data_IF_091590115535
#
_entry.id   IF_091590115535
#
_cell.length_a   1.000
_cell.length_b   1.000
_cell.length_c   1.000
_cell.angle_alpha   90.00
_cell.angle_beta   90.00
_cell.angle_gamma   90.00
#
_symmetry.space_group_name_H-M   'P 1'
#
loop_
_entity.id
_entity.type
_entity.pdbx_description
1 polymer ?
#
# COMPACT_ATOMS: atom_id res chain seq x y z
N UNK A 1 -20.46 7.69 -4.97
CA UNK A 1 -21.29 7.20 -6.12
C UNK A 1 -22.92 6.43 -5.87
N UNK A 2 -23.67 6.90 -6.40
CA UNK A 2 -24.53 5.94 -6.39
C UNK A 2 -25.71 6.11 -7.22
N UNK A 3 -26.23 5.65 -8.28
CA UNK A 3 -27.30 5.90 -9.62
C UNK A 3 -26.29 6.31 -10.21
N UNK A 4 -24.87 6.24 -10.40
CA UNK A 4 -24.21 6.51 -11.25
C UNK A 4 -23.66 8.02 -11.25
N UNK A 5 -24.52 9.32 -10.22
CA UNK A 5 -23.60 9.91 -9.76
C UNK A 5 -22.91 10.18 -8.45
N UNK A 6 -22.10 10.85 -8.47
CA UNK A 6 -21.41 11.42 -7.09
C UNK A 6 -21.83 11.91 -6.28
N UNK A 7 -21.78 12.20 -5.42
CA UNK A 7 -22.53 13.63 -3.94
C UNK A 7 -21.34 13.74 -3.47
N UNK A 8 -20.74 15.10 -3.27
CA UNK A 8 -19.73 15.32 -2.07
C UNK A 8 -20.41 15.60 -0.88
N UNK A 9 -19.75 15.51 -0.17
CA UNK A 9 -20.28 15.87 1.96
C UNK A 9 -18.88 15.54 2.31
N UNK A 10 -18.92 16.56 3.33
CA UNK A 10 -17.79 17.03 3.96
C UNK A 10 -18.04 16.72 5.86
N UNK A 11 -16.56 16.32 5.94
CA UNK A 11 -17.07 16.36 7.95
C UNK A 11 -15.72 16.60 8.35
N UNK A 12 -15.37 17.57 9.26
CA UNK A 12 -14.25 17.92 9.83
C UNK A 12 -13.17 17.39 10.42
N UNK A 13 -13.49 15.91 10.56
CA UNK A 13 -12.86 15.72 11.74
C UNK A 13 -12.79 13.34 11.24
N UNK A 14 -12.92 13.59 10.08
CA UNK A 14 -13.19 12.22 9.68
C UNK A 14 -12.16 11.68 8.81
N UNK A 15 -11.22 12.31 8.69
CA UNK A 15 -9.89 12.52 7.27
C UNK A 15 -8.90 11.57 8.25
N UNK A 16 -8.99 12.04 9.57
CA UNK A 16 -8.07 10.98 10.86
C UNK A 16 -8.60 9.80 11.83
N UNK A 17 -9.97 9.40 10.93
CA UNK A 17 -10.61 8.77 11.71
C UNK A 17 -11.58 7.45 10.56
N UNK A 18 -10.68 7.08 9.27
CA UNK A 18 -11.37 6.44 8.27
C UNK A 18 -11.67 5.18 9.13
N UNK A 19 -10.94 4.42 9.44
CA UNK A 19 -11.47 3.40 10.08
C UNK A 19 -12.10 3.42 10.98
N UNK A 20 -12.96 4.46 11.71
CA UNK A 20 -14.05 4.06 12.66
C UNK A 20 -15.16 4.51 11.78
N UNK A 21 -15.28 4.93 10.52
CA UNK A 21 -16.27 5.38 9.40
C UNK A 21 -16.14 4.13 8.91
N UNK A 22 -15.22 3.41 8.21
CA UNK A 22 -15.55 2.23 7.77
C UNK A 22 -16.09 0.48 8.82
N UNK A 23 -15.79 0.73 10.02
CA UNK A 23 -15.90 -0.15 10.82
C UNK A 23 -17.17 -0.71 11.17
N UNK A 24 -18.12 0.26 10.68
CA UNK A 24 -19.52 0.25 10.98
C UNK A 24 -20.23 -0.60 9.66
N UNK A 25 -19.42 -1.01 8.15
CA UNK A 25 -20.10 -1.66 6.99
C UNK A 25 -20.38 -0.37 6.34
N UNK A 26 -21.36 -0.84 5.49
CA UNK A 26 -21.99 -0.10 4.42
C UNK A 26 -23.28 0.56 4.70
N UNK A 27 -23.98 -0.58 5.68
CA UNK A 27 -25.22 0.43 5.77
C UNK A 27 -25.25 1.54 6.66
N UNK A 28 -24.19 1.35 7.53
CA UNK A 28 -23.96 2.34 8.61
C UNK A 28 -23.40 3.87 8.07
N UNK A 29 -22.07 3.46 6.95
CA UNK A 29 -21.42 4.16 6.21
C UNK A 29 -22.50 5.02 5.54
N UNK A 30 -23.67 4.65 4.85
CA UNK A 30 -24.42 5.09 4.15
C UNK A 30 -25.26 6.24 4.47
N UNK A 31 -25.91 5.23 5.79
CA UNK A 31 -26.67 6.58 7.13
C UNK A 31 -25.98 7.68 7.41
N UNK A 32 -24.62 7.73 7.55
CA UNK A 32 -23.92 8.83 7.80
C UNK A 32 -23.51 9.68 6.70
N UNK A 33 -23.22 8.83 5.60
CA UNK A 33 -23.10 10.19 4.42
C UNK A 33 -24.43 10.53 4.18
N UNK A 34 -25.54 9.88 4.67
CA UNK A 34 -27.06 10.60 3.78
C UNK A 34 -26.90 11.50 5.22
N UNK A 35 -26.45 11.77 6.71
CA UNK A 35 -26.54 12.71 7.67
C UNK A 35 -26.04 13.95 6.83
N UNK A 36 -25.11 13.71 6.59
CA UNK A 36 -24.24 15.03 5.87
C UNK A 36 -24.56 15.86 5.33
N UNK A 37 -24.62 17.26 5.07
CA UNK A 37 -25.02 17.78 4.22
C UNK A 37 -24.52 17.86 3.00
N UNK A 38 -24.87 17.80 1.67
CA UNK A 38 -24.02 17.93 0.91
C UNK A 38 -23.75 19.58 0.40
N UNK A 39 -22.97 19.25 -0.13
CA UNK A 39 -21.10 20.75 -0.42
C UNK A 39 -21.36 20.61 -2.13
N UNK A 40 -21.68 21.91 -1.93
CA UNK A 40 -21.30 22.61 -4.16
C UNK A 40 -19.67 23.18 -4.00
N UNK A 41 -18.98 23.37 -2.89
CA UNK A 41 -17.36 23.20 -3.26
C UNK A 41 -16.70 22.35 -3.23
N UNK A 42 -15.45 22.02 -3.69
CA UNK A 42 -14.72 21.16 -3.25
C UNK A 42 -12.95 22.19 -2.98
N UNK A 43 -13.25 23.12 -2.21
CA UNK A 43 -12.13 24.25 -1.64
C UNK A 43 -11.31 23.29 -0.42
N UNK A 44 -12.41 23.00 0.60
CA UNK A 44 -11.60 22.15 1.24
C UNK A 44 -11.23 21.14 1.62
N UNK A 45 -11.65 20.23 0.20
CA UNK A 45 -10.39 18.80 -0.06
C UNK A 45 -9.10 18.80 0.25
N UNK A 46 -8.78 19.53 -1.03
CA UNK A 46 -7.56 19.92 -1.11
C UNK A 46 -6.97 20.40 -0.60
N UNK A 47 -6.95 21.00 0.96
CA UNK A 47 -6.49 22.13 1.58
C UNK A 47 -5.13 21.34 2.74
N UNK A 48 -3.97 21.41 1.77
CA UNK A 48 -2.60 20.73 2.61
C UNK A 48 -2.52 20.34 3.92
N UNK A 49 -3.45 21.41 4.57
CA UNK A 49 -3.27 21.61 6.53
C UNK A 49 -4.23 20.74 6.95
N UNK A 50 -5.19 20.38 6.54
CA UNK A 50 -6.62 19.85 6.75
C UNK A 50 -7.04 18.31 6.30
N UNK A 51 -6.37 17.91 4.76
CA UNK A 51 -6.79 16.98 4.18
C UNK A 51 -5.64 15.58 5.19
N UNK A 52 -5.88 15.04 5.90
CA UNK A 52 -5.87 14.08 6.66
C UNK A 52 -6.19 12.69 6.39
N UNK A 53 -7.54 12.81 5.57
CA UNK A 53 -7.93 11.82 4.97
C UNK A 53 -9.50 11.69 4.26
N UNK A 54 -9.44 10.68 3.53
CA UNK A 54 -10.71 10.98 2.35
C UNK A 54 -11.50 9.31 1.80
N UNK A 55 -12.74 9.47 1.34
CA UNK A 55 -12.78 8.40 0.51
C UNK A 55 -14.07 8.47 0.10
N UNK A 56 -13.76 7.41 -1.40
CA UNK A 56 -14.86 7.13 -2.14
C UNK A 56 -15.86 6.18 -1.53
N UNK A 57 -16.67 6.31 -1.45
CA UNK A 57 -17.83 5.05 -1.38
C UNK A 57 -18.58 4.77 -2.90
N UNK A 58 -18.71 3.74 -3.49
CA UNK A 58 -19.36 3.36 -4.57
C UNK A 58 -19.90 2.41 -4.38
N UNK A 59 -21.22 2.80 -4.35
CA UNK A 59 -22.21 1.67 -4.05
C UNK A 59 -22.63 0.66 -5.66
N UNK A 60 -22.46 1.49 -6.78
CA UNK A 60 -22.70 1.12 -7.78
C UNK A 60 -21.91 -0.16 -7.67
N UNK A 61 -20.72 0.26 -7.98
CA UNK A 61 -19.49 -0.83 -8.01
C UNK A 61 -18.97 -1.70 -6.86
N UNK A 62 -19.64 -1.53 -5.66
CA UNK A 62 -19.68 -1.79 -4.94
C UNK A 62 -17.98 -2.11 -4.24
N UNK A 63 -17.10 -0.59 -4.75
CA UNK A 63 -16.14 -0.52 -4.12
C UNK A 63 -15.92 0.79 -3.30
N UNK A 64 -14.96 0.83 -2.31
CA UNK A 64 -14.33 1.68 -1.38
C UNK A 64 -12.68 2.32 -1.40
N UNK A 65 -13.12 2.79 -2.06
CA UNK A 65 -11.47 3.61 -2.03
C UNK A 65 -11.23 4.89 -1.36
N UNK A 66 -10.12 4.71 -0.18
CA UNK A 66 -9.96 5.59 1.22
C UNK A 66 -8.51 6.09 1.46
N UNK A 67 -8.07 6.68 2.17
CA UNK A 67 -6.58 7.29 2.68
C UNK A 67 -6.93 7.98 3.72
N UNK A 68 -6.12 7.76 4.76
CA UNK A 68 -5.85 8.54 6.10
C UNK A 68 -5.65 7.89 7.39
N UNK A 69 -5.29 8.37 8.20
CA UNK A 69 -4.90 7.70 9.44
C UNK A 69 -3.23 7.42 9.14
N UNK A 70 -2.83 6.91 10.39
CA UNK A 70 -1.45 6.35 10.64
C UNK A 70 -1.32 4.95 9.97
N UNK A 71 -2.80 5.07 8.92
CA UNK A 71 -2.13 3.25 8.40
C UNK A 71 -0.91 4.07 7.01
N UNK A 72 -0.97 4.71 6.79
CA UNK A 72 0.58 4.98 5.77
C UNK A 72 2.00 4.62 6.56
N UNK A 73 1.80 4.74 7.77
CA UNK A 73 3.29 4.50 7.99
C UNK A 73 3.64 2.82 9.21
N UNK A 74 2.21 2.06 9.59
CA UNK A 74 2.23 0.96 9.85
C UNK A 74 2.07 0.13 8.86
N UNK A 75 2.62 -0.65 8.48
CA UNK A 75 2.39 -1.91 7.26
C UNK A 75 1.99 -2.89 7.49
N UNK A 76 2.48 -3.60 8.92
CA UNK A 76 1.58 -5.02 9.74
C UNK A 76 -0.02 -4.46 9.82
N UNK A 77 -0.05 -3.40 10.38
CA UNK A 77 -1.25 -2.58 10.70
C UNK A 77 -2.41 -2.26 9.44
N UNK A 78 -1.64 -1.83 8.70
CA UNK A 78 -2.90 -1.49 7.09
C UNK A 78 -3.21 -2.58 6.86
N UNK A 79 -2.56 -3.54 6.64
CA UNK A 79 -2.53 -5.20 6.24
C UNK A 79 -3.83 -6.01 7.28
N UNK A 80 -3.66 -6.02 8.25
CA UNK A 80 -4.90 -6.27 9.35
C UNK A 80 -5.84 -5.67 8.92
N UNK A 81 -6.15 -3.83 8.78
CA UNK A 81 -6.91 -3.66 9.22
C UNK A 81 -7.91 -3.32 7.91
N UNK A 82 -7.26 -3.85 6.36
CA UNK A 82 -8.08 -3.73 5.10
C UNK A 82 -8.45 -5.74 4.96
N UNK A 83 -7.79 -6.86 5.39
CA UNK A 83 -8.02 -8.11 5.82
C UNK A 83 -9.64 -7.82 6.45
N UNK A 84 -9.81 -6.97 8.01
CA UNK A 84 -10.91 -6.87 8.52
C UNK A 84 -11.61 -6.24 7.80
N UNK A 85 -11.65 -5.21 7.12
CA UNK A 85 -12.82 -4.21 6.55
C UNK A 85 -13.20 -5.53 5.16
N UNK A 86 -12.67 -5.80 4.69
CA UNK A 86 -12.97 -6.85 3.16
C UNK A 86 -14.24 -7.79 4.02
N UNK A 87 -13.93 -8.08 5.61
CA UNK A 87 -14.97 -9.47 5.84
C UNK A 87 -16.23 -8.42 6.14
N UNK A 88 -16.27 -7.22 6.82
CA UNK A 88 -16.83 -5.94 7.28
C UNK A 88 -17.98 -5.65 6.25
N UNK A 89 -17.14 -5.17 4.91
CA UNK A 89 -17.71 -5.09 3.57
C UNK A 89 -18.18 -6.27 2.89
N UNK A 90 -18.58 -7.16 3.58
CA UNK A 90 -18.57 -8.25 2.06
C UNK A 90 -19.62 -7.85 0.95
N UNK A 91 -18.84 -8.20 -0.15
CA UNK A 91 -19.00 -8.18 -1.00
C UNK A 91 -18.84 -6.98 -2.19
N UNK A 92 -17.80 -6.05 -1.08
CA UNK A 92 -17.44 -4.89 -1.90
C UNK A 92 -15.58 -5.02 -1.54
N UNK A 93 -15.19 -4.39 -2.98
CA UNK A 93 -13.61 -4.18 -2.71
C UNK A 93 -13.13 -3.34 -2.08
N UNK A 94 -12.27 -3.37 -1.51
CA UNK A 94 -11.43 -2.40 0.12
C UNK A 94 -9.71 -2.29 -0.83
N UNK A 95 -10.28 -0.61 -1.35
CA UNK A 95 -9.10 -0.22 -1.91
C UNK A 95 -8.49 1.18 -0.87
N UNK A 96 -7.02 0.84 -0.34
CA UNK A 96 -6.63 2.08 -0.24
C UNK A 96 -5.77 2.64 -1.16
N UNK A 97 -6.05 3.95 -1.40
CA UNK A 97 -5.37 4.86 -2.25
C UNK A 97 -3.88 5.36 -1.85
N UNK A 98 -3.06 5.16 -2.36
CA UNK A 98 -1.55 5.08 -2.57
C UNK A 98 -1.35 6.39 -2.78
N UNK A 99 -2.02 7.41 -3.41
CA UNK A 99 -1.72 8.88 -3.95
C UNK A 99 -2.59 9.74 -3.35
N UNK A 100 -3.43 9.24 -2.12
CA UNK A 100 -4.24 10.19 -1.36
C UNK A 100 -5.22 10.70 -2.22
N UNK A 101 -5.19 11.63 -2.01
CA UNK A 101 -6.43 12.85 -2.80
C UNK A 101 -6.24 12.84 -4.36
N UNK A 102 -4.76 12.62 -5.14
CA UNK A 102 -4.74 12.39 -6.29
C UNK A 102 -5.14 11.47 -6.74
N UNK A 103 -5.38 9.99 -6.12
CA UNK A 103 -6.28 8.66 -6.45
C UNK A 103 -7.59 8.89 -6.75
N UNK A 104 -8.35 9.40 -5.38
CA UNK A 104 -9.94 9.56 -5.19
C UNK A 104 -10.25 10.56 -6.00
N UNK A 105 -9.44 11.35 -6.62
CA UNK A 105 -9.65 12.33 -7.85
C UNK A 105 -10.11 11.66 -8.67
N UNK A 106 -8.67 11.22 -9.12
CA UNK A 106 -9.01 10.20 -10.37
C UNK A 106 -10.35 9.17 -10.56
N UNK A 107 -10.77 8.40 -9.69
CA UNK A 107 -11.38 7.53 -9.29
C UNK A 107 -12.61 8.17 -9.82
N UNK A 108 -13.40 9.61 -9.29
CA UNK A 108 -14.43 10.15 -9.60
C UNK A 108 -14.60 10.73 -10.80
N UNK A 109 -13.34 10.93 -11.47
CA UNK A 109 -12.95 11.29 -12.76
C UNK A 109 -12.78 12.86 -12.48
N UNK A 110 -12.31 13.64 -11.75
CA UNK A 110 -11.62 14.98 -11.51
C UNK A 110 -10.41 15.31 -11.27
N UNK A 111 -10.25 16.05 -11.85
CA UNK A 111 -8.69 16.50 -11.33
C UNK A 111 -8.66 17.57 -10.02
N UNK A 112 -8.06 17.43 -9.41
CA UNK A 112 -7.79 18.20 -7.84
C UNK A 112 -6.43 19.36 -8.63
N UNK A 113 -6.38 20.57 -8.20
CA UNK A 113 -5.04 21.23 -8.16
C UNK A 113 -4.84 20.87 -6.49
N UNK A 114 -3.94 19.73 -6.49
CA UNK A 114 -2.90 19.91 -5.13
C UNK A 114 -1.73 20.23 -5.45
N UNK A 115 -1.29 20.87 -3.99
CA UNK A 115 -0.53 21.84 -3.39
C UNK A 115 0.62 20.31 -3.71
N UNK A 116 1.68 20.96 -3.74
CA UNK A 116 3.51 20.08 -3.81
C UNK A 116 3.29 19.56 -3.04
N UNK A 117 3.36 19.72 -1.52
CA UNK A 117 3.54 18.38 -0.48
C UNK A 117 2.79 16.94 -0.88
N UNK A 118 1.44 17.22 -1.62
CA UNK A 118 0.52 16.29 -1.83
C UNK A 118 1.14 15.26 -3.18
N UNK A 119 1.75 15.93 -4.03
CA UNK A 119 2.13 15.17 -4.98
C UNK A 119 3.21 14.35 -4.04
N UNK A 120 2.82 12.92 -3.87
CA UNK A 120 4.20 12.00 -3.53
C UNK A 120 5.34 12.10 -4.19
N UNK A 121 6.38 12.45 -4.02
CA UNK A 121 7.49 12.58 -4.88
C UNK A 121 7.87 11.10 -5.21
N UNK A 122 8.08 10.96 -6.49
CA UNK A 122 8.37 9.99 -7.13
C UNK A 122 9.89 9.45 -6.58
N UNK A 123 9.84 8.03 -6.50
CA UNK A 123 10.86 7.24 -5.69
C UNK A 123 11.98 7.77 -6.08
N UNK A 124 13.22 7.79 -5.15
CA UNK A 124 14.43 8.02 -5.68
C UNK A 124 15.31 6.98 -5.54
N UNK A 125 16.40 6.78 -6.53
CA UNK A 125 17.19 5.98 -6.08
C UNK A 125 18.51 6.51 -5.09
N UNK A 126 18.96 5.44 -4.18
CA UNK A 126 19.70 5.53 -3.09
C UNK A 126 21.15 6.21 -3.85
N UNK A 127 21.70 7.11 -2.99
CA UNK A 127 22.70 7.96 -3.28
C UNK A 127 23.95 7.54 -3.49
N UNK A 128 24.27 6.27 -3.27
CA UNK A 128 25.53 5.44 -3.55
C UNK A 128 25.35 3.91 -2.93
N UNK A 129 26.45 2.95 -3.27
CA UNK A 129 26.65 1.79 -2.82
C UNK A 129 26.29 1.38 -1.36
N UNK A 130 26.70 2.27 -0.54
CA UNK A 130 26.91 2.58 0.96
C UNK A 130 25.72 3.01 1.55
N UNK A 131 24.58 3.65 0.76
CA UNK A 131 23.42 4.27 1.59
C UNK A 131 22.22 3.21 1.54
N UNK A 132 21.44 3.40 3.08
CA UNK A 132 20.23 2.70 3.21
C UNK A 132 19.19 2.73 2.34
N UNK A 133 19.09 1.67 1.88
CA UNK A 133 17.85 1.40 0.48
C UNK A 133 17.45 0.11 1.11
N UNK A 134 15.95 0.24 -0.04
CA UNK A 134 15.02 -1.00 -0.13
C UNK A 134 15.50 -0.94 -1.96
N UNK A 135 15.57 -2.61 -2.10
CA UNK A 135 15.58 -3.01 -3.11
C UNK A 135 13.90 -3.48 -3.93
N UNK A 136 13.65 -2.76 -5.14
CA UNK A 136 12.55 -2.92 -5.99
C UNK A 136 13.27 -3.81 -7.10
N UNK A 137 12.84 -5.07 -7.74
CA UNK A 137 13.22 -5.99 -8.89
C UNK A 137 11.97 -6.37 -8.87
N UNK A 138 11.78 -6.10 -10.67
CA UNK A 138 10.84 -6.69 -11.66
C UNK A 138 11.46 -7.28 -12.66
N UNK A 139 10.43 -8.50 -12.83
CA UNK A 139 10.76 -9.38 -14.17
C UNK A 139 9.54 -8.35 -14.70
N UNK A 140 9.92 -7.56 -16.46
CA UNK A 140 9.20 -7.06 -17.14
C UNK A 140 8.08 -7.88 -18.00
N UNK A 141 7.32 -7.12 -18.59
CA UNK A 141 6.30 -8.02 -19.57
C UNK A 141 6.81 -9.26 -20.87
N UNK A 142 8.74 -8.88 -20.41
CA UNK A 142 9.70 -9.43 -21.51
C UNK A 142 10.33 -10.44 -21.28
N UNK A 143 9.68 -10.72 -19.35
CA UNK A 143 11.04 -11.32 -18.90
C UNK A 143 12.08 -10.92 -18.44
N UNK A 144 12.45 -9.59 -18.50
CA UNK A 144 13.77 -9.22 -18.11
C UNK A 144 13.62 -8.65 -16.61
N UNK A 145 14.60 -9.37 -16.11
CA UNK A 145 15.10 -9.06 -14.51
C UNK A 145 15.80 -7.73 -15.03
N UNK A 146 15.22 -6.51 -13.67
CA UNK A 146 15.52 -5.20 -13.23
C UNK A 146 15.62 -4.77 -12.04
N UNK A 147 16.29 -3.83 -11.33
CA UNK A 147 16.53 -3.28 -10.16
C UNK A 147 16.93 -2.47 -9.96
N UNK A 148 15.96 -1.87 -9.05
CA UNK A 148 16.46 -0.36 -8.61
C UNK A 148 16.51 -0.74 -7.43
N UNK A 149 17.50 0.06 -6.37
CA UNK A 149 18.09 0.33 -5.19
C UNK A 149 17.07 1.99 -4.54
N UNK A 150 16.34 1.54 -4.00
CA UNK A 150 15.32 3.27 -4.19
C UNK A 150 15.78 3.32 -2.26
N UNK A 151 16.18 4.84 -2.31
CA UNK A 151 16.54 5.35 -0.89
C UNK A 151 15.19 5.28 -0.05
N UNK A 152 15.83 4.61 1.25
CA UNK A 152 15.28 4.44 2.53
C UNK A 152 14.23 5.37 2.87
N UNK A 153 14.48 6.59 2.39
CA UNK A 153 13.85 7.76 3.20
C UNK A 153 12.58 7.50 2.29
N UNK A 154 12.77 7.46 1.09
CA UNK A 154 11.21 7.45 -0.26
C UNK A 154 10.64 5.93 -0.37
N UNK A 155 11.38 5.27 0.39
CA UNK A 155 10.23 3.87 0.74
C UNK A 155 9.34 4.16 1.61
N UNK A 156 8.45 4.89 1.24
CA UNK A 156 7.04 5.51 1.77
C UNK A 156 6.38 4.03 1.91
N UNK A 157 7.18 2.60 1.46
CA UNK A 157 6.19 1.60 1.70
C UNK A 157 5.16 0.99 0.23
N UNK A 158 5.43 1.14 -0.55
CA UNK A 158 4.76 0.46 -1.64
C UNK A 158 3.39 1.32 -2.06
N UNK A 159 3.96 2.12 -3.54
CA UNK A 159 3.07 3.14 -4.09
C UNK A 159 1.80 2.22 -4.88
N UNK A 160 1.43 1.32 -4.28
CA UNK A 160 0.66 0.26 -4.98
C UNK A 160 0.86 -0.49 -6.21
N UNK A 161 0.13 -0.72 -6.73
CA UNK A 161 0.38 -1.09 -7.93
C UNK A 161 0.47 -0.48 -9.17
N UNK A 162 0.49 0.87 -8.96
CA UNK A 162 1.49 2.20 -9.73
C UNK A 162 2.89 2.63 -9.70
N UNK A 163 3.30 1.53 -8.60
CA UNK A 163 5.13 1.82 -8.54
C UNK A 163 5.67 1.63 -9.95
N UNK A 164 5.31 0.36 -10.56
CA UNK A 164 6.01 0.32 -11.43
C UNK A 164 5.56 1.92 -12.74
N UNK A 165 5.10 2.20 -12.50
CA UNK A 165 5.14 3.80 -13.58
C UNK A 165 5.81 4.86 -13.13
N UNK A 166 5.95 4.43 -11.55
CA UNK A 166 6.34 5.42 -11.13
C UNK A 166 8.43 5.40 -11.23
N UNK A 167 8.75 3.73 -11.43
CA UNK A 167 10.28 3.46 -11.14
C UNK A 167 10.78 4.57 -11.91
N UNK A 168 12.44 5.30 -10.98
CA UNK A 168 12.84 6.03 -11.83
C UNK A 168 14.23 5.56 -12.36
N UNK A 169 13.34 5.98 -14.27
CA UNK A 169 14.68 5.47 -15.23
C UNK A 169 14.17 3.78 -15.49
N UNK A 170 15.54 3.00 -16.15
CA UNK A 170 15.32 1.85 -16.66
C UNK A 170 15.78 0.61 -15.70
N UNK A 171 16.56 0.74 -14.78
CA UNK A 171 17.25 0.00 -13.35
C UNK A 171 18.28 -0.51 -13.87
N UNK A 172 18.53 -1.26 -13.31
CA UNK A 172 20.25 -2.04 -13.42
C UNK A 172 19.77 -4.03 -13.89
N UNK A 173 20.24 -4.38 -14.44
CA UNK A 173 20.48 -5.96 -14.77
C UNK A 173 21.37 -6.67 -13.79
N UNK A 174 22.54 -5.48 -13.10
CA UNK A 174 23.14 -6.15 -12.09
C UNK A 174 23.58 -5.24 -11.06
N UNK A 175 23.45 -5.34 -9.86
CA UNK A 175 23.64 -4.22 -8.27
C UNK A 175 24.28 -5.35 -7.41
N UNK A 176 25.58 -4.02 -7.58
CA UNK A 176 26.22 -4.48 -5.94
C UNK A 176 26.39 -3.21 -5.27
N UNK A 177 25.82 -3.50 -3.83
CA UNK A 177 25.44 -2.47 -2.84
C UNK A 177 26.78 -3.44 -1.75
N UNK A 178 27.88 -2.43 -1.11
CA UNK A 178 27.96 -2.48 -0.44
C UNK A 178 27.66 -2.61 1.31
N UNK A 179 26.58 -1.77 1.25
CA UNK A 179 24.92 -1.96 2.38
C UNK A 179 24.01 -2.98 1.74
N UNK A 180 23.65 -4.17 2.97
CA UNK A 180 22.55 -4.92 2.75
C UNK A 180 21.64 -3.98 2.65
N UNK A 181 20.95 -4.04 1.92
CA UNK A 181 19.24 -3.64 1.11
C UNK A 181 18.54 -4.04 3.16
N UNK A 182 17.92 -2.95 3.45
CA UNK A 182 16.84 -3.31 4.16
C UNK A 182 15.50 -4.34 4.48
N UNK A 183 15.06 -4.34 3.11
CA UNK A 183 14.23 -5.16 2.73
C UNK A 183 14.09 -4.63 1.28
N UNK A 184 12.96 -5.26 0.68
CA UNK A 184 12.69 -5.25 -0.64
C UNK A 184 11.38 -5.73 -1.12
N UNK A 185 10.73 -5.76 -2.45
CA UNK A 185 9.89 -6.25 -3.27
C UNK A 185 10.49 -6.87 -4.40
N UNK A 186 9.85 -8.00 -4.82
CA UNK A 186 9.87 -8.42 -6.32
C UNK A 186 8.95 -8.90 -7.03
N UNK A 187 8.76 -7.92 -7.94
CA UNK A 187 7.51 -8.13 -8.96
C UNK A 187 7.88 -8.97 -10.08
N UNK A 188 6.61 -10.00 -10.46
CA UNK A 188 6.94 -10.86 -11.71
C UNK A 188 5.83 -10.32 -11.94
N UNK A 189 5.77 -9.44 -13.24
CA UNK A 189 4.45 -9.30 -13.84
C UNK A 189 4.10 -10.01 -14.99
N UNK A 190 4.66 -10.83 -15.78
CA UNK A 190 4.00 -11.70 -16.05
C UNK A 190 3.24 -12.76 -15.56
N UNK A 191 3.84 -13.32 -14.08
CA UNK A 191 3.18 -14.48 -13.46
C UNK A 191 2.59 -13.60 -12.06
N UNK A 192 1.45 -12.41 -12.30
CA UNK A 192 1.32 -11.41 -11.19
C UNK A 192 1.52 -12.01 -9.56
N UNK A 193 2.83 -11.98 -9.80
CA UNK A 193 3.22 -12.23 -8.07
C UNK A 193 4.53 -11.33 -7.88
N UNK A 194 4.00 -10.74 -6.77
CA UNK A 194 4.24 -10.20 -5.60
C UNK A 194 4.90 -10.61 -4.38
N UNK A 195 6.42 -10.78 -4.40
CA UNK A 195 6.85 -11.15 -3.06
C UNK A 195 7.75 -10.18 -2.44
N UNK A 196 7.76 -10.17 -1.28
CA UNK A 196 8.17 -9.10 -0.18
C UNK A 196 9.00 -9.99 1.21
N UNK A 197 10.06 -9.11 1.46
CA UNK A 197 11.43 -9.55 2.00
C UNK A 197 12.00 -8.47 2.52
N UNK A 198 12.53 -9.03 4.16
CA UNK A 198 12.81 -7.61 5.29
C UNK A 198 13.95 -8.50 5.68
N UNK A 199 15.52 -7.73 5.97
CA UNK A 199 16.08 -7.84 6.51
C UNK A 199 16.20 -8.13 8.41
N UNK A 200 15.40 -7.21 8.17
CA UNK A 200 15.10 -6.87 10.15
C UNK A 200 13.95 -7.56 10.52
N UNK A 201 14.80 -8.70 12.07
CA UNK A 201 13.86 -9.39 12.36
C UNK A 201 12.46 -9.00 12.98
N UNK A 202 12.12 -7.85 12.97
CA UNK A 202 10.73 -7.46 13.69
C UNK A 202 9.99 -7.82 12.91
N UNK A 203 9.68 -8.47 12.31
CA UNK A 203 7.96 -9.07 11.09
C UNK A 203 8.37 -10.76 11.82
N UNK A 204 9.73 -11.81 12.04
CA UNK A 204 9.79 -12.63 12.32
C UNK A 204 9.01 -13.45 13.45
N UNK A 205 8.56 -12.82 14.62
CA UNK A 205 8.01 -13.07 15.50
C UNK A 205 6.10 -13.17 15.28
N UNK A 206 5.67 -12.01 14.50
CA UNK A 206 4.38 -12.07 14.31
C UNK A 206 3.73 -13.24 13.57
N UNK A 207 4.43 -13.23 12.61
CA UNK A 207 4.33 -14.74 11.73
C UNK A 207 3.76 -16.37 12.17
N UNK A 208 4.60 -15.94 13.72
CA UNK A 208 4.30 -17.64 14.70
C UNK A 208 3.18 -17.46 15.26
N UNK A 209 2.94 -16.48 15.57
CA UNK A 209 1.78 -15.70 16.36
C UNK A 209 0.44 -16.47 15.22
N UNK A 210 0.33 -15.75 14.13
CA UNK A 210 -0.51 -15.93 13.24
C UNK A 210 -0.96 -17.36 12.59
N UNK A 211 -0.04 -18.22 12.81
CA UNK A 211 -0.27 -19.34 12.34
C UNK A 211 -1.25 -20.23 13.11
N UNK A 212 -0.65 -19.90 14.98
CA UNK A 212 -1.48 -20.28 15.79
C UNK A 212 -2.59 -20.07 16.24
N UNK A 213 -3.25 -19.07 15.98
CA UNK A 213 -4.81 -18.35 16.27
C UNK A 213 -5.29 -19.07 14.99
N UNK A 214 -5.44 -19.48 13.68
CA UNK A 214 -6.17 -19.68 12.76
C UNK A 214 -7.11 -21.08 12.98
N UNK A 215 -8.28 -21.33 12.37
CA UNK A 215 -8.88 -22.75 12.63
C UNK A 215 -8.45 -23.93 11.81
N UNK A 216 -8.55 -24.64 12.35
CA UNK A 216 -7.81 -26.05 11.63
C UNK A 216 -7.92 -26.09 10.09
N UNK A 217 -8.86 -25.36 9.26
CA UNK A 217 -9.37 -25.80 8.05
C UNK A 217 -9.11 -24.61 7.11
N UNK A 218 -8.00 -23.61 7.35
CA UNK A 218 -7.65 -22.81 7.02
C UNK A 218 -5.72 -22.81 7.27
N UNK A 219 -5.20 -23.79 7.86
CA UNK A 219 -3.65 -24.23 8.11
C UNK A 219 -3.42 -24.67 6.55
N UNK A 220 -2.29 -23.18 5.65
CA UNK A 220 -1.65 -23.96 4.85
C UNK A 220 -0.74 -25.39 5.35
N UNK A 221 -0.81 -26.82 4.33
CA UNK A 221 -0.04 -27.60 4.33
C UNK A 221 1.32 -26.75 4.29
N UNK A 222 1.87 -27.56 5.89
CA UNK A 222 3.11 -27.05 5.93
C UNK A 222 4.10 -28.47 5.62
N UNK A 223 4.44 -27.84 4.36
CA UNK A 223 5.45 -29.02 3.41
C UNK A 223 6.70 -27.84 3.96
N UNK A 224 7.13 -28.87 5.12
CA UNK A 224 8.33 -28.29 5.75
C UNK A 224 9.54 -27.91 5.15
N UNK A 225 9.35 -26.35 5.09
CA UNK A 225 10.79 -26.03 4.94
C UNK A 225 11.31 -24.53 6.11
N UNK A 226 10.96 -25.23 7.37
CA UNK A 226 12.05 -24.83 8.65
C UNK A 226 13.09 -24.25 8.24
N UNK A 227 13.84 -23.04 8.37
CA UNK A 227 14.61 -22.73 8.95
C UNK A 227 16.22 -23.23 8.42
N UNK A 228 16.29 -23.35 7.05
CA UNK A 228 17.56 -23.58 6.92
C UNK A 228 18.78 -21.95 6.20
N UNK A 229 18.95 -21.82 7.80
CA UNK A 229 20.60 -21.12 7.21
C UNK A 229 21.62 -22.02 6.32
N UNK A 230 22.25 -21.41 5.28
CA UNK A 230 22.44 -22.54 4.35
C UNK A 230 23.76 -21.14 4.23
N UNK A 231 24.53 -21.28 5.15
CA UNK A 231 26.18 -20.54 5.04
C UNK A 231 27.01 -21.58 5.05
N UNK A 232 27.54 -22.14 3.99
CA UNK A 232 28.41 -23.21 3.49
C UNK A 232 29.49 -21.98 2.71
N UNK A 233 30.45 -21.34 2.67
CA UNK A 233 31.50 -21.57 1.88
C UNK A 233 33.09 -22.18 2.84
N UNK A 234 33.34 -22.97 2.65
CA UNK A 234 34.72 -23.84 2.60
C UNK A 234 35.79 -23.73 1.41
N UNK A 235 36.30 -22.02 1.43
CA UNK A 235 37.61 -22.24 0.30
C UNK A 235 38.77 -23.23 1.45
N UNK A 236 39.36 -24.21 1.02
CA UNK A 236 40.72 -24.66 1.62
C UNK A 236 41.71 -24.15 0.74
N UNK A 237 42.50 -23.12 1.91
CA UNK A 237 43.89 -23.06 1.34
C UNK A 237 44.74 -23.84 0.24
N UNK A 238 44.99 -23.22 -0.67
CA UNK A 238 45.88 -23.60 -1.90
C UNK A 238 46.23 -22.48 -2.97
#
# INVERSE_FOLDING_TARGET
MKDQEWQYVYSHCEGCRMVDLLIGGPDLALEFLESLRRQNSHDWWTDPLWCDGGAVFDFDRRRVVFFGDSLMVDMPFRRTILAALAEVWAGYEICYAYDGTAEIGGYVGKEFALPSLDGLSAPKLAKSRNSLCHLVSVIDASGELRMWPLWWGDSKAWHGPALLDKLPGGGVRRLRLDKIPEGGVHIDVPRNVVGVWNTADVCARELVAWTAAMPPSLRMPSNGLGSRQLMTARGRAG
#
